data_IF_062553638769
#
_entry.id   IF_062553638769
#
_cell.length_a   1.000
_cell.length_b   1.000
_cell.length_c   1.000
_cell.angle_alpha   90.00
_cell.angle_beta   90.00
_cell.angle_gamma   90.00
#
_symmetry.space_group_name_H-M   'P 1'
#
loop_
_entity.id
_entity.type
_entity.pdbx_description
1 polymer ?
#
# COMPACT_ATOMS: atom_id res chain seq x y z
N UNK A 1 -5.07 -8.05 -2.87
CA UNK A 1 -3.93 -9.31 -3.47
C UNK A 1 -3.71 -9.64 -2.43
N UNK A 2 -3.64 -11.20 -2.24
CA UNK A 2 -3.07 -11.78 -1.04
C UNK A 2 -2.40 -13.15 -1.71
N UNK A 3 -0.95 -14.21 -1.06
CA UNK A 3 -0.13 -14.91 -0.99
C UNK A 3 0.53 -14.88 -2.16
N UNK A 4 0.86 -13.68 -2.41
CA UNK A 4 1.94 -13.56 -3.94
C UNK A 4 3.14 -13.64 -3.16
N UNK A 5 3.92 -14.63 -3.05
CA UNK A 5 4.69 -14.35 -2.01
C UNK A 5 6.61 -13.76 -2.80
N UNK A 6 6.41 -14.08 -4.07
CA UNK A 6 7.38 -13.53 -5.03
C UNK A 6 7.58 -12.32 -5.46
N UNK A 7 6.19 -11.43 -5.21
CA UNK A 7 5.86 -10.04 -5.76
C UNK A 7 6.91 -9.48 -5.27
N UNK A 8 7.86 -8.54 -5.89
CA UNK A 8 8.86 -7.59 -5.52
C UNK A 8 8.16 -6.14 -5.49
N UNK A 9 7.79 -5.98 -6.52
CA UNK A 9 7.00 -4.75 -7.02
C UNK A 9 5.69 -4.59 -7.40
N UNK A 10 5.05 -3.27 -6.67
CA UNK A 10 3.74 -3.42 -6.97
C UNK A 10 3.89 -1.80 -7.47
N UNK A 11 3.22 -1.19 -8.52
CA UNK A 11 3.12 0.46 -8.74
C UNK A 11 1.10 0.32 -9.16
N UNK A 12 0.67 1.51 -9.03
CA UNK A 12 -0.53 2.29 -9.31
C UNK A 12 -0.38 3.46 -9.95
N UNK A 13 -0.36 2.73 -11.63
CA UNK A 13 -0.15 3.86 -12.17
C UNK A 13 -1.38 5.09 -12.51
N UNK A 14 -0.88 6.48 -13.04
CA UNK A 14 -1.76 7.18 -12.62
C UNK A 14 -3.26 7.26 -13.51
N UNK A 15 -4.29 7.49 -12.88
CA UNK A 15 -5.95 6.75 -13.53
C UNK A 15 -6.13 5.36 -13.48
N UNK A 16 -5.58 4.84 -13.02
CA UNK A 16 -5.77 3.17 -12.59
C UNK A 16 -6.45 3.49 -11.25
N UNK A 17 -7.84 2.61 -11.83
CA UNK A 17 -8.59 2.61 -10.22
C UNK A 17 -9.20 3.38 -10.04
N UNK A 18 -9.83 4.48 -10.18
CA UNK A 18 -10.20 6.02 -10.05
C UNK A 18 -10.48 6.58 -8.90
N UNK A 19 -11.67 4.94 -8.60
CA UNK A 19 -13.22 5.06 -7.80
C UNK A 19 -12.71 3.77 -6.30
N UNK A 20 -11.37 3.52 -6.62
CA UNK A 20 -11.60 2.31 -5.30
C UNK A 20 -11.84 2.81 -3.47
N UNK A 21 -12.60 2.03 -3.29
CA UNK A 21 -13.11 2.19 -1.90
C UNK A 21 -11.90 1.55 -0.69
N UNK A 22 -11.32 0.18 -1.15
CA UNK A 22 -10.83 -0.44 -0.25
C UNK A 22 -10.11 -1.21 -1.17
N UNK A 23 -8.66 -0.89 -0.68
CA UNK A 23 -7.45 -1.95 -0.75
C UNK A 23 -7.09 -2.62 0.47
N UNK A 24 -6.78 -3.98 -0.15
CA UNK A 24 -6.06 -5.67 0.83
C UNK A 24 -4.73 -5.74 0.30
N UNK A 25 -3.28 -5.52 0.74
CA UNK A 25 -2.20 -5.91 0.24
C UNK A 25 -1.30 -7.16 1.36
N UNK A 26 -1.86 -8.32 1.12
CA UNK A 26 -1.55 -9.27 2.71
C UNK A 26 -0.49 -10.29 2.04
N UNK A 27 0.33 -10.50 2.79
CA UNK A 27 1.47 -11.80 2.29
C UNK A 27 2.31 -11.82 1.38
N UNK A 28 2.98 -10.70 1.21
CA UNK A 28 3.71 -10.34 -0.02
C UNK A 28 4.90 -10.44 1.14
N UNK A 29 5.74 -11.68 0.82
CA UNK A 29 6.69 -11.56 1.74
C UNK A 29 8.37 -10.83 1.14
N UNK A 30 8.16 -10.71 -0.44
CA UNK A 30 9.26 -10.25 -0.73
C UNK A 30 8.95 -8.06 -1.46
N UNK A 31 7.78 -7.52 -1.13
CA UNK A 31 7.37 -6.80 -1.38
C UNK A 31 7.85 -5.75 0.17
N UNK A 32 9.36 -5.39 -0.30
CA UNK A 32 9.69 -4.82 0.80
C UNK A 32 9.68 -2.85 0.83
N UNK A 33 8.96 -2.39 -0.58
CA UNK A 33 8.81 -0.90 -0.44
C UNK A 33 7.20 -0.53 -0.81
N UNK A 34 6.95 0.58 -0.64
CA UNK A 34 5.91 1.16 -0.49
C UNK A 34 4.96 1.10 -2.10
N UNK A 35 4.00 0.76 -2.63
CA UNK A 35 3.44 0.68 -4.01
C UNK A 35 3.75 2.20 -4.14
N UNK A 36 4.46 2.27 -5.46
CA UNK A 36 4.48 3.39 -5.81
C UNK A 36 2.87 4.16 -6.89
N UNK A 37 2.62 5.21 -6.13
CA UNK A 37 1.63 5.63 -6.70
C UNK A 37 0.24 5.44 -5.78
N UNK A 38 0.23 4.90 -4.19
CA UNK A 38 -0.64 4.37 -2.90
C UNK A 38 -1.44 5.15 -3.32
N UNK A 39 -0.64 6.63 -2.68
CA UNK A 39 -1.01 7.88 -2.30
C UNK A 39 -1.74 8.62 -3.25
N UNK A 40 -1.93 8.36 -4.43
CA UNK A 40 -2.92 9.00 -5.39
C UNK A 40 -4.60 8.14 -5.37
N UNK A 41 -4.46 7.40 -5.10
CA UNK A 41 -5.71 6.81 -4.48
C UNK A 41 -6.52 7.13 -3.57
N UNK A 42 -7.33 8.93 -4.11
CA UNK A 42 -8.22 10.24 -3.20
C UNK A 42 -9.02 9.71 -3.00
N UNK A 43 -9.90 8.60 -3.30
CA UNK A 43 -11.17 7.95 -2.96
C UNK A 43 -10.85 6.46 -1.40
N UNK A 44 -9.72 5.97 -1.32
CA UNK A 44 -10.07 4.85 -0.84
C UNK A 44 -9.98 5.32 0.87
N UNK A 45 -11.04 4.59 1.18
CA UNK A 45 -11.60 4.33 2.60
C UNK A 45 -11.11 3.51 3.56
N UNK A 46 -10.26 2.41 2.63
CA UNK A 46 -9.64 1.46 3.81
C UNK A 46 -8.39 0.93 3.13
N UNK A 47 -7.07 0.75 3.90
CA UNK A 47 -6.22 0.62 3.32
C UNK A 47 -5.17 -0.46 4.27
N UNK A 48 -5.40 -2.13 3.88
CA UNK A 48 -4.85 -2.51 4.67
C UNK A 48 -3.47 -2.98 3.59
N UNK A 49 -2.25 -3.19 5.04
CA UNK A 49 -0.74 -3.53 4.47
C UNK A 49 -0.39 -4.47 5.37
N UNK A 50 -0.50 -6.10 5.02
CA UNK A 50 0.17 -6.74 6.30
C UNK A 50 0.50 -7.92 5.52
N UNK A 51 1.21 -8.36 7.09
CA UNK A 51 2.55 -9.18 6.86
C UNK A 51 3.24 -9.11 5.01
N UNK A 52 4.01 -8.33 4.94
CA UNK A 52 4.68 -7.45 4.17
C UNK A 52 6.14 -8.02 4.31
N UNK A 53 7.12 -7.94 3.53
CA UNK A 53 8.96 -7.82 3.84
C UNK A 53 9.07 -7.23 5.07
N UNK A 54 9.73 -7.44 5.91
CA UNK A 54 10.26 -6.85 7.11
C UNK A 54 10.89 -5.80 7.13
N UNK A 55 11.82 -5.10 5.90
CA UNK A 55 12.36 -3.63 5.74
C UNK A 55 11.19 -2.84 5.63
N UNK A 56 9.63 -3.46 4.90
CA UNK A 56 8.89 -2.66 4.27
C UNK A 56 8.01 -1.03 5.41
N UNK A 57 7.93 -1.96 6.99
CA UNK A 57 7.37 -0.60 8.35
C UNK A 57 8.81 0.67 7.56
N UNK A 58 9.99 0.23 7.40
CA UNK A 58 11.40 0.70 7.63
C UNK A 58 11.03 1.93 6.25
N UNK A 59 10.53 1.43 5.02
CA UNK A 59 10.12 2.30 4.01
C UNK A 59 8.92 3.35 4.05
N UNK A 60 8.00 2.37 4.80
CA UNK A 60 6.58 3.01 5.26
C UNK A 60 7.09 4.60 5.68
N UNK A 61 8.01 4.40 6.90
CA UNK A 61 8.63 5.74 7.70
C UNK A 61 9.02 6.84 6.92
N UNK A 62 9.79 5.62 6.24
CA UNK A 62 11.04 6.99 5.22
C UNK A 62 10.56 8.39 4.73
N UNK A 63 9.47 7.06 3.88
CA UNK A 63 8.03 7.81 2.72
C UNK A 63 7.39 8.65 3.49
N UNK A 64 7.53 8.82 4.53
CA UNK A 64 6.34 9.40 5.64
C UNK A 64 4.66 9.55 4.92
N UNK A 65 4.76 7.68 4.84
CA UNK A 65 3.25 7.75 4.43
C UNK A 65 2.24 8.05 5.52
N UNK A 66 2.18 7.64 6.94
CA UNK A 66 1.06 7.84 7.58
C UNK A 66 0.74 9.82 7.20
N UNK A 67 1.21 10.52 6.66
CA UNK A 67 1.16 11.65 6.43
C UNK A 67 0.37 11.80 5.28
N UNK A 68 0.53 10.68 4.05
CA UNK A 68 0.43 10.99 2.74
C UNK A 68 -1.24 10.36 2.61
N UNK A 69 -1.02 9.41 3.70
CA UNK A 69 -2.87 8.55 3.90
C UNK A 69 -3.43 8.96 5.34
N UNK A 70 -3.26 10.37 5.32
CA UNK A 70 -4.64 11.01 6.09
C UNK A 70 -6.33 10.97 5.78
N UNK A 71 -6.29 11.00 4.49
CA UNK A 71 -7.68 10.66 4.20
C UNK A 71 -8.21 9.56 4.36
N UNK A 72 -7.14 8.39 4.44
CA UNK A 72 -8.13 6.97 4.80
C UNK A 72 -8.45 6.82 6.02
N UNK A 73 -9.46 6.46 6.32
CA UNK A 73 -9.99 6.58 7.66
C UNK A 73 -9.83 4.90 8.21
N UNK A 74 -9.45 3.97 7.90
CA UNK A 74 -9.30 2.79 8.13
C UNK A 74 -8.71 2.26 7.64
N UNK A 75 -6.89 2.51 8.04
CA UNK A 75 -5.08 2.33 7.59
C UNK A 75 -5.04 1.48 8.41
N UNK A 76 -4.37 0.41 8.11
CA UNK A 76 -3.29 -0.99 8.73
C UNK A 76 -2.26 -0.84 7.93
N UNK A 77 -0.75 -0.75 8.19
CA UNK A 77 0.62 -0.27 7.97
C UNK A 77 1.70 -1.15 8.19
#
# INVERSE_FOLDING_TARGET
MRRMPNVKKLEIEEGAIPCVDEIYIMSLSELSMVPHGIESLGSLKKLWMLYLHKDFKADWGLNQMHNKMKHVPELRA
#
